data_IF_912174388226
#
_entry.id   IF_912174388226
#
_cell.length_a   1.000
_cell.length_b   1.000
_cell.length_c   1.000
_cell.angle_alpha   90.00
_cell.angle_beta   90.00
_cell.angle_gamma   90.00
#
_symmetry.space_group_name_H-M   'P 1'
#
loop_
_entity.id
_entity.type
_entity.pdbx_description
1 polymer ?
#
# COMPACT_ATOMS: atom_id res chain seq x y z
N UNK A 1 -23.12 -20.57 -0.27
CA UNK A 1 -22.75 -19.27 0.27
C UNK A 1 -23.76 -18.74 1.12
N UNK A 2 -24.27 -18.05 1.04
CA UNK A 2 -25.40 -17.30 1.74
C UNK A 2 -25.83 -18.10 3.58
N UNK A 3 -25.80 -19.50 3.00
CA UNK A 3 -26.31 -20.17 4.20
C UNK A 3 -24.85 -20.23 4.84
N UNK A 4 -23.50 -20.42 4.81
CA UNK A 4 -22.27 -20.34 5.83
C UNK A 4 -22.35 -18.63 6.42
N UNK A 5 -22.30 -18.05 5.03
CA UNK A 5 -22.53 -16.51 5.89
C UNK A 5 -23.43 -15.78 6.89
N UNK A 6 -24.52 -16.70 6.93
CA UNK A 6 -25.79 -16.27 7.80
C UNK A 6 -25.46 -16.94 8.86
N UNK A 7 -24.64 -17.81 9.07
CA UNK A 7 -24.29 -18.18 10.23
C UNK A 7 -23.22 -18.39 10.96
N UNK A 8 -22.02 -17.96 10.27
CA UNK A 8 -20.29 -17.24 10.51
C UNK A 8 -20.27 -16.12 10.97
N UNK A 9 -21.12 -15.28 10.43
CA UNK A 9 -20.96 -13.36 9.99
C UNK A 9 -22.49 -12.86 10.72
N UNK A 10 -22.51 -11.89 11.50
CA UNK A 10 -23.42 -11.01 12.23
C UNK A 10 -23.44 -9.94 11.51
N UNK A 11 -25.07 -9.24 11.18
CA UNK A 11 -24.58 -7.65 10.93
C UNK A 11 -23.93 -7.06 11.25
N UNK A 12 -23.50 -5.52 10.18
CA UNK A 12 -22.13 -4.57 11.20
C UNK A 12 -23.28 -3.76 12.08
N UNK A 13 -22.62 -3.73 12.78
CA UNK A 13 -22.69 -3.06 14.14
C UNK A 13 -23.75 -1.94 13.81
N UNK A 14 -24.65 -1.50 14.48
CA UNK A 14 -25.46 -0.54 14.39
C UNK A 14 -25.23 1.00 14.07
N UNK A 15 -24.35 1.17 15.02
CA UNK A 15 -23.61 2.16 15.78
C UNK A 15 -23.22 2.34 14.32
N UNK A 16 -22.22 2.08 13.59
CA UNK A 16 -21.67 1.92 12.19
C UNK A 16 -22.17 2.01 11.39
N UNK A 17 -23.60 1.45 11.30
CA UNK A 17 -24.02 1.65 10.11
C UNK A 17 -24.60 3.24 9.88
N UNK A 18 -25.29 3.52 11.13
CA UNK A 18 -25.73 5.18 11.29
C UNK A 18 -24.69 6.30 10.97
N UNK A 19 -23.27 5.73 11.38
CA UNK A 19 -22.07 6.73 10.92
C UNK A 19 -22.17 6.68 9.48
N UNK A 20 -22.17 5.36 9.00
CA UNK A 20 -22.20 5.03 7.42
C UNK A 20 -23.01 6.18 7.01
N UNK A 21 -24.34 6.06 7.20
CA UNK A 21 -25.30 7.00 6.73
C UNK A 21 -25.06 8.49 6.61
N UNK A 22 -24.30 9.15 8.03
CA UNK A 22 -24.29 10.46 8.00
C UNK A 22 -23.35 10.87 7.35
N UNK A 23 -21.77 9.69 7.35
CA UNK A 23 -20.85 10.21 6.50
C UNK A 23 -20.90 10.38 4.90
N UNK A 24 -21.95 9.37 4.55
CA UNK A 24 -22.29 9.39 3.12
C UNK A 24 -23.06 10.66 2.70
N UNK A 25 -24.53 11.22 3.51
CA UNK A 25 -25.07 11.82 3.40
C UNK A 25 -24.96 13.52 4.16
N UNK A 26 -22.95 13.72 4.23
CA UNK A 26 -23.08 14.63 4.97
C UNK A 26 -21.97 15.80 4.00
N UNK A 27 -21.36 16.67 4.66
CA UNK A 27 -20.51 17.30 3.79
C UNK A 27 -19.10 16.93 3.05
N UNK A 28 -18.97 16.57 1.87
CA UNK A 28 -18.10 15.62 1.78
C UNK A 28 -16.94 16.87 0.78
N UNK A 29 -17.00 17.91 1.37
CA UNK A 29 -16.24 19.17 0.80
C UNK A 29 -14.69 18.81 0.76
N UNK A 30 -14.19 18.37 1.93
CA UNK A 30 -12.87 18.19 2.24
C UNK A 30 -12.25 16.92 1.57
N UNK A 31 -12.96 16.55 1.03
CA UNK A 31 -12.32 15.13 0.00
C UNK A 31 -11.25 15.94 -1.23
N UNK A 32 -11.54 17.41 -1.19
CA UNK A 32 -11.27 17.91 -2.79
C UNK A 32 -9.70 18.07 -2.54
N UNK A 33 -9.42 18.61 -1.31
CA UNK A 33 -8.03 18.69 -0.65
C UNK A 33 -7.37 17.76 -0.36
N UNK A 34 -7.99 16.61 0.26
CA UNK A 34 -7.72 15.64 0.82
C UNK A 34 -6.91 14.51 -0.62
N UNK A 35 -7.68 14.70 -1.68
CA UNK A 35 -7.44 13.75 -2.61
C UNK A 35 -6.46 14.73 -3.71
N UNK A 36 -6.03 15.73 -3.57
CA UNK A 36 -5.23 16.51 -3.93
C UNK A 36 -3.98 16.21 -3.49
N UNK A 37 -4.13 16.19 -2.16
CA UNK A 37 -2.85 15.82 -1.21
C UNK A 37 -2.32 14.42 -1.63
N UNK A 38 -3.20 13.70 -1.56
CA UNK A 38 -2.99 12.06 -1.91
C UNK A 38 -2.27 11.68 -3.06
N UNK A 39 -2.77 12.75 -4.31
CA UNK A 39 -2.50 12.71 -5.33
C UNK A 39 -0.81 13.37 -5.69
N UNK A 40 -0.34 14.07 -5.23
CA UNK A 40 0.60 14.96 -4.96
C UNK A 40 1.80 13.57 -4.24
N UNK A 41 1.45 13.34 -3.13
CA UNK A 41 2.24 11.87 -2.65
C UNK A 41 2.61 10.84 -3.31
N UNK A 42 1.50 10.29 -3.86
CA UNK A 42 1.52 9.50 -4.91
C UNK A 42 2.78 9.50 -5.84
N UNK A 43 2.22 10.49 -7.04
CA UNK A 43 3.36 10.86 -7.75
C UNK A 43 4.45 10.92 -7.58
N UNK A 44 4.80 12.16 -6.25
CA UNK A 44 6.32 11.57 -5.68
C UNK A 44 6.58 10.52 -5.51
N UNK A 45 5.82 9.96 -4.66
CA UNK A 45 6.55 8.15 -4.11
C UNK A 45 6.83 7.30 -5.63
N UNK A 46 5.71 7.55 -6.44
CA UNK A 46 6.14 6.52 -7.58
C UNK A 46 7.34 7.37 -8.70
N UNK A 47 7.79 8.44 -8.44
CA UNK A 47 8.76 9.09 -9.08
C UNK A 47 9.87 8.56 -8.93
N UNK A 48 10.30 8.81 -7.18
CA UNK A 48 11.21 8.49 -6.39
C UNK A 48 11.33 6.96 -6.64
N UNK A 49 10.57 6.08 -6.51
CA UNK A 49 10.39 4.81 -6.88
C UNK A 49 11.19 4.24 -7.85
N UNK A 50 10.86 4.95 -8.94
CA UNK A 50 11.01 4.58 -10.48
C UNK A 50 12.78 5.22 -10.88
N UNK A 51 13.14 6.39 -10.08
CA UNK A 51 14.42 6.74 -9.73
C UNK A 51 15.42 5.64 -9.30
N UNK A 52 14.72 5.14 -8.76
CA UNK A 52 16.02 4.08 -7.76
C UNK A 52 16.30 2.73 -8.77
N UNK A 53 17.53 2.74 -8.79
CA UNK A 53 17.83 1.29 -9.80
C UNK A 53 17.51 -0.38 -9.37
N UNK A 54 16.86 -0.87 -10.75
CA UNK A 54 15.87 -1.99 -9.93
C UNK A 54 14.99 -2.14 -9.35
N UNK A 55 14.19 -1.10 -9.01
CA UNK A 55 12.91 -0.95 -9.26
C UNK A 55 12.24 -0.31 -10.08
N UNK A 56 10.91 -0.56 -10.05
CA UNK A 56 9.58 -0.32 -11.17
C UNK A 56 8.52 -0.47 -10.19
N UNK A 57 7.79 1.05 -10.44
CA UNK A 57 6.39 0.94 -9.79
C UNK A 57 5.61 1.54 -11.19
N UNK A 58 4.77 1.02 -11.41
CA UNK A 58 3.46 1.42 -12.14
C UNK A 58 2.58 2.60 -11.18
N UNK A 59 2.36 3.42 -11.82
CA UNK A 59 1.44 4.90 -11.21
C UNK A 59 -0.12 4.17 -10.81
N UNK A 60 -0.56 4.16 -9.67
CA UNK A 60 -1.82 3.27 -9.14
C UNK A 60 -2.90 4.46 -9.44
N UNK A 61 -4.05 4.15 -9.83
CA UNK A 61 -5.33 5.09 -10.55
C UNK A 61 -6.10 5.06 -8.89
N UNK A 62 -6.17 4.45 -7.81
CA UNK A 62 -7.13 4.71 -6.68
C UNK A 62 -5.82 4.12 -5.39
N UNK A 63 -6.47 4.19 -4.32
CA UNK A 63 -6.01 3.56 -3.17
C UNK A 63 -4.60 4.43 -2.61
N UNK A 64 -4.04 4.13 -1.63
CA UNK A 64 -2.90 5.32 -1.07
C UNK A 64 -1.23 3.77 -0.70
N UNK A 65 -1.58 2.87 -1.39
CA UNK A 65 -0.82 1.77 -1.68
C UNK A 65 0.17 2.24 -3.11
N UNK A 66 1.01 1.97 -3.16
CA UNK A 66 1.99 1.43 -4.23
C UNK A 66 2.67 -0.10 -4.22
N UNK A 67 2.99 -0.61 -5.38
CA UNK A 67 3.07 -1.81 -6.03
C UNK A 67 4.24 -2.20 -6.44
N UNK A 68 5.62 -1.51 -6.08
CA UNK A 68 6.38 -1.55 -6.81
C UNK A 68 7.26 -2.90 -7.18
N UNK A 69 7.42 -2.93 -8.16
CA UNK A 69 8.51 -4.60 -8.11
C UNK A 69 10.07 -4.28 -8.15
N UNK A 70 10.74 -5.09 -7.20
CA UNK A 70 12.17 -5.34 -7.45
C UNK A 70 12.61 -6.30 -7.78
N UNK A 71 12.28 -6.76 -8.99
CA UNK A 71 12.61 -7.61 -9.97
C UNK A 71 14.22 -7.22 -10.64
N UNK A 72 14.47 -6.26 -10.41
CA UNK A 72 15.92 -5.65 -10.51
C UNK A 72 16.84 -5.50 -9.46
N UNK A 73 16.75 -5.52 -8.79
CA UNK A 73 17.49 -6.24 -7.65
C UNK A 73 17.42 -7.44 -6.72
N UNK A 74 16.89 -8.55 -7.23
CA UNK A 74 16.71 -9.60 -7.27
C UNK A 74 18.28 -10.81 -7.71
N UNK A 75 18.94 -11.50 -7.13
CA UNK A 75 20.57 -11.91 -7.54
C UNK A 75 21.51 -10.93 -6.94
N UNK A 76 21.26 -10.07 -6.94
CA UNK A 76 22.13 -8.50 -6.29
C UNK A 76 22.49 -9.09 -4.87
N UNK A 77 23.68 -8.23 -4.47
CA UNK A 77 23.92 -8.90 -3.02
C UNK A 77 24.15 -6.99 -2.72
N UNK A 78 23.66 -7.08 -1.50
CA UNK A 78 23.87 -5.91 -0.32
C UNK A 78 24.95 -4.99 -0.13
N UNK A 79 25.64 -3.63 0.47
CA UNK A 79 26.88 -3.32 1.29
C UNK A 79 26.75 -4.21 2.12
N UNK A 80 26.07 -4.89 2.88
CA UNK A 80 26.16 -5.56 4.40
C UNK A 80 26.66 -7.20 3.49
N UNK A 81 26.97 -7.74 2.32
CA UNK A 81 27.12 -8.87 2.08
C UNK A 81 25.74 -10.01 1.89
N UNK A 82 24.59 -9.56 2.10
CA UNK A 82 22.95 -9.72 1.96
C UNK A 82 23.40 -10.43 0.78
N UNK A 83 22.64 -11.58 0.00
CA UNK A 83 22.26 -12.01 -1.31
C UNK A 83 20.67 -11.85 -1.28
N UNK A 84 20.40 -10.59 -2.16
CA UNK A 84 18.70 -11.06 -2.39
C UNK A 84 17.95 -11.68 -3.26
N UNK A 85 17.32 -12.84 -2.67
CA UNK A 85 17.09 -13.84 -3.37
C UNK A 85 15.25 -14.23 -4.01
N UNK A 86 14.82 -13.26 -3.04
CA UNK A 86 13.32 -13.12 -3.02
C UNK A 86 13.39 -11.83 -2.56
N UNK A 87 11.47 -11.42 -2.99
CA UNK A 87 11.33 -10.20 -2.41
C UNK A 87 10.96 -10.06 -0.81
N UNK A 88 10.58 -11.13 -0.16
CA UNK A 88 11.02 -11.58 1.28
C UNK A 88 12.50 -10.80 1.68
N UNK A 89 13.90 -11.17 0.88
CA UNK A 89 14.51 -11.13 1.45
C UNK A 89 14.77 -9.35 1.36
N UNK A 90 14.42 -9.01 0.14
CA UNK A 90 14.37 -7.61 0.06
C UNK A 90 13.43 -6.93 0.84
N UNK A 91 12.59 -6.79 1.52
CA UNK A 91 11.57 -6.41 1.93
C UNK A 91 12.58 -6.66 3.69
N UNK A 92 12.45 -7.62 4.27
CA UNK A 92 13.68 -7.74 5.38
C UNK A 92 14.66 -6.89 5.72
N UNK A 93 15.87 -7.33 4.42
CA UNK A 93 17.34 -6.21 4.38
C UNK A 93 16.93 -4.41 4.58
N UNK A 94 15.48 -4.27 3.59
CA UNK A 94 15.09 -2.65 4.01
C UNK A 94 14.75 -2.29 4.96
N UNK A 95 14.00 -3.15 6.11
CA UNK A 95 13.75 -3.19 7.03
C UNK A 95 14.75 -2.80 8.24
N UNK A 96 16.03 -4.05 8.01
CA UNK A 96 17.18 -4.10 8.98
C UNK A 96 18.32 -2.73 8.83
N UNK A 97 18.08 -2.28 7.35
CA UNK A 97 18.97 -1.66 7.46
C UNK A 97 18.93 -0.39 7.06
N UNK A 98 17.63 0.41 6.56
CA UNK A 98 17.08 1.73 6.58
C UNK A 98 16.21 2.02 6.94
N UNK A 99 15.38 0.80 7.57
CA UNK A 99 14.79 1.45 8.59
C UNK A 99 12.95 1.58 7.91
N UNK A 100 12.38 0.99 6.95
CA UNK A 100 11.59 0.84 5.84
C UNK A 100 11.07 -0.46 5.99
N UNK A 101 9.70 -0.04 6.31
CA UNK A 101 8.73 -1.41 6.56
C UNK A 101 8.06 -1.33 4.86
N UNK A 102 7.82 -2.98 4.32
CA UNK A 102 7.47 -2.62 3.46
C UNK A 102 6.70 -4.44 3.28
N UNK A 103 5.50 -4.72 2.91
CA UNK A 103 4.91 -5.87 2.69
C UNK A 103 5.62 -6.57 1.17
N UNK A 104 6.18 -7.93 1.80
CA UNK A 104 6.47 -8.47 0.59
C UNK A 104 5.11 -9.22 -0.61
N UNK A 105 5.21 -9.65 -1.86
CA UNK A 105 3.89 -9.94 -2.62
C UNK A 105 4.07 -11.30 -2.97
#
# INVERSE_FOLDING_TARGET
>A
MAKVISQSTLNPCSISQYACVAALNGDQSFLVERNAAFKARRDLVVDMLNAAEGISCAKPEGAFYVYPSCAGVIGKTTQGGVKIETDEDFTRELLQTEGVSAVFG
#
